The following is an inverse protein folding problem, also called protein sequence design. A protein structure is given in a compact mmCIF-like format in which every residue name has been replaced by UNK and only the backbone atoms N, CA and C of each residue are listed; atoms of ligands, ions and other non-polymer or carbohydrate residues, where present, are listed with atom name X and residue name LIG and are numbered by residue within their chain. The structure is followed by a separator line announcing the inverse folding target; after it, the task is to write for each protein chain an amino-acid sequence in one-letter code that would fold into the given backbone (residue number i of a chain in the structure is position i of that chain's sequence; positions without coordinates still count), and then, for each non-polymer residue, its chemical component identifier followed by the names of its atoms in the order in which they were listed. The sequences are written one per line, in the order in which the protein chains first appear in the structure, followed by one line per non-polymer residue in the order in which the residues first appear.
data_IF_951299317170
#
_entry.id   IF_951299317170
#
_cell.length_a   1.000
_cell.length_b   1.000
_cell.length_c   1.000
_cell.angle_alpha   90.00
_cell.angle_beta   90.00
_cell.angle_gamma   90.00
#
_symmetry.space_group_name_H-M   'P 1'
#
loop_
_entity.id
_entity.type
_entity.pdbx_description
1 polymer ?
#
# COMPACT_ATOMS: atom_id res chain seq x y z
N UNK A 1 18.55 24.27 -23.74
CA UNK A 1 18.39 25.73 -22.78
C UNK A 1 18.29 24.21 -21.36
N UNK A 2 18.87 24.04 -20.66
CA UNK A 2 18.71 22.71 -19.35
C UNK A 2 17.78 23.27 -19.24
N UNK A 3 16.29 22.80 -18.41
CA UNK A 3 15.50 23.16 -17.38
C UNK A 3 16.61 23.46 -16.39
N UNK A 4 15.63 24.93 -15.76
CA UNK A 4 16.30 25.51 -14.30
C UNK A 4 15.67 24.64 -13.00
N UNK A 5 16.20 23.65 -12.44
CA UNK A 5 16.46 23.29 -11.60
C UNK A 5 15.67 24.41 -10.31
N UNK A 6 14.76 24.23 -10.33
CA UNK A 6 13.51 25.19 -9.13
C UNK A 6 13.41 24.11 -7.57
N UNK A 7 14.48 25.19 -6.52
CA UNK A 7 13.87 24.58 -5.00
C UNK A 7 13.06 25.65 -4.14
N UNK A 8 11.87 24.66 -3.51
CA UNK A 8 10.64 25.02 -3.08
C UNK A 8 10.82 24.83 -1.45
N UNK A 9 10.80 25.65 -0.69
CA UNK A 9 11.13 25.39 0.94
C UNK A 9 9.50 25.62 1.65
N UNK A 10 9.08 24.21 2.12
CA UNK A 10 7.73 24.11 2.56
C UNK A 10 7.61 24.14 4.13
N UNK A 11 7.19 24.45 4.71
CA UNK A 11 6.83 24.31 6.48
C UNK A 11 6.07 23.29 6.78
N UNK A 12 6.80 22.65 7.87
CA UNK A 12 5.84 21.28 8.36
C UNK A 12 6.10 21.64 9.59
N UNK A 13 4.85 21.97 10.58
CA UNK A 13 4.09 22.05 12.02
C UNK A 13 3.96 21.04 12.82
N UNK A 14 5.04 20.39 12.73
CA UNK A 14 5.21 18.80 13.29
C UNK A 14 6.92 18.58 13.91
N UNK A 15 6.66 18.91 15.01
CA UNK A 15 8.31 18.14 15.72
C UNK A 15 9.10 16.57 14.77
N UNK A 16 10.12 16.72 14.30
CA UNK A 16 10.92 15.44 13.90
C UNK A 16 10.60 14.29 15.00
N UNK A 17 10.49 14.47 16.10
CA UNK A 17 9.99 13.51 17.44
C UNK A 17 8.63 13.00 17.00
N UNK A 18 7.92 13.30 16.45
CA UNK A 18 6.37 13.07 16.34
C UNK A 18 6.62 12.03 15.37
N UNK A 19 7.24 11.76 14.47
CA UNK A 19 7.42 10.65 13.23
C UNK A 19 8.33 9.48 14.13
N UNK A 20 9.49 9.81 14.82
CA UNK A 20 9.90 8.97 15.62
C UNK A 20 8.78 7.97 16.16
N UNK A 21 8.09 8.53 17.12
CA UNK A 21 6.65 8.16 17.72
C UNK A 21 5.75 6.98 16.82
N UNK A 22 5.61 7.59 15.65
CA UNK A 22 4.77 6.79 14.86
C UNK A 22 5.55 5.68 14.32
N UNK A 23 6.97 5.47 13.81
CA UNK A 23 7.80 4.37 13.74
C UNK A 23 7.63 3.32 14.87
N UNK A 24 7.08 3.84 16.22
CA UNK A 24 7.27 3.00 17.25
C UNK A 24 5.91 2.26 17.15
N UNK A 25 4.94 2.64 16.73
CA UNK A 25 3.53 2.04 16.59
C UNK A 25 3.40 0.90 16.09
N UNK A 26 4.64 -0.17 15.42
CA UNK A 26 4.80 -1.31 15.46
C UNK A 26 3.88 -1.55 13.94
N UNK A 27 3.78 -0.99 12.69
CA UNK A 27 3.12 -1.50 12.01
C UNK A 27 3.92 -2.28 11.15
N UNK A 28 2.91 -3.51 10.45
CA UNK A 28 3.87 -4.46 9.77
C UNK A 28 4.18 -4.04 8.27
N UNK A 29 5.18 -4.41 8.05
CA UNK A 29 5.72 -3.83 6.66
C UNK A 29 4.75 -3.97 5.25
N UNK A 30 3.96 -4.81 5.34
CA UNK A 30 2.49 -5.00 4.32
C UNK A 30 1.37 -3.97 4.26
N UNK A 31 1.05 -3.43 6.22
CA UNK A 31 0.41 -2.70 6.58
C UNK A 31 0.61 -0.94 5.98
N UNK A 32 2.43 -0.91 5.98
CA UNK A 32 2.33 0.43 5.42
C UNK A 32 2.66 0.03 3.94
N UNK A 33 2.59 -1.06 3.10
CA UNK A 33 2.68 -0.96 1.53
C UNK A 33 0.98 -0.74 1.29
N UNK A 34 0.20 -1.23 2.07
CA UNK A 34 -1.12 -1.05 1.58
C UNK A 34 -1.78 0.37 1.91
N UNK A 35 -1.19 1.35 3.00
CA UNK A 35 -0.98 2.77 3.33
C UNK A 35 -0.64 3.49 2.11
N UNK A 36 0.73 2.83 1.72
CA UNK A 36 0.62 3.42 0.31
C UNK A 36 -0.01 3.06 -1.23
N UNK A 37 -0.52 1.91 -1.18
CA UNK A 37 -1.42 1.46 -2.60
C UNK A 37 -3.07 2.22 -1.80
N UNK A 38 -3.48 2.52 -0.81
CA UNK A 38 -4.81 3.14 -0.39
C UNK A 38 -4.33 4.80 -1.10
N UNK A 39 -3.11 5.33 -0.64
CA UNK A 39 -2.88 6.51 -1.46
C UNK A 39 -3.13 6.65 -3.21
N UNK A 40 -2.21 5.67 -3.16
CA UNK A 40 -2.20 5.38 -5.25
C UNK A 40 -3.85 4.69 -5.50
N UNK A 41 -4.71 3.93 -4.67
CA UNK A 41 -5.83 3.67 -5.11
C UNK A 41 -7.28 5.09 -5.13
N UNK A 42 -6.44 5.72 -4.13
CA UNK A 42 -7.26 6.98 -4.19
C UNK A 42 -7.15 8.12 -4.96
N UNK A 43 -5.76 8.26 -5.46
CA UNK A 43 -5.50 9.16 -7.02
C UNK A 43 -5.85 8.80 -8.02
N UNK A 44 -6.42 7.57 -8.43
CA UNK A 44 -6.98 7.01 -9.83
C UNK A 44 -8.03 8.02 -10.37
N UNK A 45 -7.67 8.15 -11.39
CA UNK A 45 -8.41 9.68 -12.38
C UNK A 45 -9.51 8.74 -12.89
N UNK A 46 -11.34 9.52 -12.24
CA UNK A 46 -12.43 9.39 -12.66
C UNK A 46 -12.06 8.90 -13.85
N UNK A 47 -13.16 7.51 -14.01
CA UNK A 47 -13.34 6.53 -15.06
C UNK A 47 -12.27 5.56 -15.63
N UNK A 48 -10.84 6.04 -14.97
CA UNK A 48 -9.62 5.66 -15.24
C UNK A 48 -9.80 4.23 -14.37
N UNK A 49 -8.95 2.81 -14.90
CA UNK A 49 -8.57 2.27 -13.98
C UNK A 49 -7.42 2.10 -13.04
N UNK A 50 -7.36 2.06 -11.47
CA UNK A 50 -6.15 2.15 -11.21
C UNK A 50 -4.94 1.27 -11.59
N UNK A 51 -4.05 1.91 -11.73
CA UNK A 51 -2.81 0.83 -11.91
C UNK A 51 -1.38 1.25 -10.80
N UNK A 52 -1.12 0.32 -9.97
CA UNK A 52 -0.13 0.61 -8.89
C UNK A 52 0.84 -0.93 -9.23
N UNK A 53 2.24 -0.35 -9.45
CA UNK A 53 3.54 -1.02 -8.77
C UNK A 53 4.11 -0.99 -7.61
N UNK A 54 4.08 -2.28 -6.85
CA UNK A 54 5.21 -2.61 -5.56
C UNK A 54 6.41 -3.01 -6.43
N UNK A 55 7.63 -2.54 -6.60
CA UNK A 55 8.75 -2.75 -6.89
C UNK A 55 9.56 -3.26 -5.58
N UNK A 56 9.94 -4.26 -5.26
CA UNK A 56 11.04 -5.00 -4.36
C UNK A 56 12.42 -4.60 -4.92
N UNK A 57 13.64 -4.83 -4.21
CA UNK A 57 14.67 -4.78 -4.64
C UNK A 57 15.98 -4.94 -3.25
N UNK A 58 17.00 -5.71 -3.44
CA UNK A 58 17.69 -5.61 -2.30
C UNK A 58 18.82 -4.55 -2.76
N UNK A 59 19.10 -4.32 -1.30
CA UNK A 59 19.37 -3.26 -0.86
C UNK A 59 20.95 -3.43 -0.98
N UNK A 60 22.46 -2.85 -1.38
CA UNK A 60 23.76 -3.15 -1.13
C UNK A 60 24.16 -3.14 0.41
N UNK A 61 23.58 -2.72 1.14
CA UNK A 61 23.53 -2.97 2.32
C UNK A 61 22.79 -3.81 2.75
N UNK A 62 23.10 -5.45 2.82
CA UNK A 62 22.09 -6.19 3.50
C UNK A 62 20.98 -6.03 4.46
N UNK A 63 21.34 -5.13 5.29
CA UNK A 63 20.49 -5.21 6.08
C UNK A 63 18.87 -4.02 5.83
N UNK A 64 18.93 -3.63 4.48
CA UNK A 64 17.87 -3.65 4.17
C UNK A 64 17.48 -3.63 3.08
N UNK A 65 16.18 -3.67 2.83
CA UNK A 65 15.33 -3.87 1.42
C UNK A 65 14.85 -2.43 0.82
N UNK A 66 15.12 -2.53 -0.76
CA UNK A 66 14.59 -0.75 -1.38
C UNK A 66 12.92 -1.75 -1.99
N UNK A 67 12.35 -0.12 -1.42
CA UNK A 67 10.78 -0.70 -1.85
C UNK A 67 10.46 0.78 -2.67
N UNK A 68 9.52 0.83 -4.27
CA UNK A 68 8.49 1.45 -4.42
C UNK A 68 7.68 1.60 -4.35
N UNK A 69 6.57 2.29 -4.93
CA UNK A 69 5.11 2.23 -4.85
C UNK A 69 5.09 2.85 -5.70
N UNK A 70 4.65 3.00 -6.76
CA UNK A 70 4.09 3.97 -8.02
C UNK A 70 2.78 3.68 -8.45
N UNK A 71 2.40 4.92 -8.80
CA UNK A 71 1.02 5.23 -8.90
C UNK A 71 1.05 5.81 -10.72
N UNK A 72 -0.02 5.86 -11.42
CA UNK A 72 -0.47 6.26 -12.66
C UNK A 72 -1.50 7.50 -12.99
N UNK A 73 -2.09 7.77 -11.45
CA UNK A 73 -3.14 8.59 -11.15
C UNK A 73 -2.97 9.91 -11.27
N UNK A 74 -3.73 10.73 -10.68
CA UNK A 74 -3.79 12.18 -10.75
C UNK A 74 -2.46 13.08 -10.17
N UNK A 75 -1.64 12.57 -9.78
CA UNK A 75 -0.17 12.97 -9.12
C UNK A 75 -0.47 14.19 -7.96
N UNK A 76 0.43 14.95 -7.62
CA UNK A 76 0.17 15.93 -6.71
C UNK A 76 1.04 17.04 -7.28
N UNK A 77 0.08 18.09 -7.38
CA UNK A 77 1.00 19.40 -7.10
C UNK A 77 1.70 20.38 -6.22
N UNK A 78 2.49 21.20 -6.45
CA UNK A 78 3.25 21.24 -4.59
C UNK A 78 2.67 21.88 -3.44
N UNK A 79 1.29 22.27 -3.46
CA UNK A 79 0.27 22.39 -2.68
C UNK A 79 -0.11 20.92 -2.14
N UNK A 80 -0.65 20.15 -3.21
CA UNK A 80 -1.35 19.02 -2.57
C UNK A 80 -0.03 17.68 -2.21
N UNK A 81 1.47 17.94 -2.54
CA UNK A 81 2.52 17.47 -2.07
C UNK A 81 3.01 18.02 -0.26
N UNK A 82 2.82 19.08 -0.68
CA UNK A 82 2.79 19.78 0.64
C UNK A 82 1.72 19.55 2.49
N UNK A 83 0.25 19.18 1.32
CA UNK A 83 -1.06 18.59 2.52
C UNK A 83 -0.33 17.32 2.50
N UNK A 84 -0.15 16.70 1.89
CA UNK A 84 -0.13 15.50 2.37
C UNK A 84 1.55 14.81 3.12
N UNK A 85 2.46 16.21 3.37
CA UNK A 85 3.43 15.58 4.30
C UNK A 85 3.00 16.13 5.47
N UNK A 86 2.16 17.19 5.57
CA UNK A 86 1.59 17.34 6.87
C UNK A 86 0.57 16.46 8.10
N UNK A 87 1.21 16.39 9.16
CA UNK A 87 0.20 14.99 9.84
C UNK A 87 -1.08 15.68 10.03
N UNK A 88 -2.56 15.28 10.09
CA UNK A 88 -3.41 15.67 10.04
C UNK A 88 -4.29 16.36 9.32
N UNK A 89 -3.72 16.50 8.60
CA UNK A 89 -4.44 17.66 7.38
C UNK A 89 -5.25 16.90 6.13
N UNK A 90 -6.80 17.76 6.14
CA UNK A 90 -7.72 17.26 5.78
C UNK A 90 -7.36 16.66 4.36
N UNK A 91 -7.71 15.80 3.66
CA UNK A 91 -7.76 15.41 2.12
C UNK A 91 -8.57 16.37 1.27
N UNK A 92 -7.38 16.70 0.47
CA UNK A 92 -8.30 17.73 -0.69
C UNK A 92 -9.58 17.07 -1.35
N UNK A 93 -9.86 15.89 -1.04
CA UNK A 93 -10.21 14.86 -2.13
C UNK A 93 -11.16 14.19 -0.57
N UNK A 94 -12.35 13.72 -0.88
CA UNK A 94 -14.15 13.07 -0.33
C UNK A 94 -13.48 11.38 -0.18
N UNK A 95 -12.47 11.15 -0.72
CA UNK A 95 -12.18 9.40 -0.59
C UNK A 95 -11.97 8.81 0.81
N UNK A 96 -12.90 8.07 0.93
CA UNK A 96 -12.95 7.14 1.94
C UNK A 96 -11.55 6.70 2.44
N UNK A 97 -10.58 6.29 1.39
CA UNK A 97 -9.72 5.38 1.83
C UNK A 97 -8.52 6.45 2.46
N UNK A 98 -8.54 7.69 2.15
CA UNK A 98 -7.46 8.48 3.19
C UNK A 98 -8.47 10.05 4.17
N UNK A 99 -9.16 8.96 4.60
CA UNK A 99 -10.09 9.82 5.67
C UNK A 99 -9.36 10.75 7.01
N UNK A 100 -7.93 10.37 7.09
CA UNK A 100 -7.64 10.97 8.63
C UNK A 100 -6.10 11.66 8.32
N UNK A 101 -5.87 11.80 6.94
CA UNK A 101 -4.27 12.43 6.93
C UNK A 101 -2.93 11.73 7.27
N UNK A 102 -3.27 11.14 7.61
CA UNK A 102 -2.19 9.94 8.48
C UNK A 102 -0.93 9.06 7.75
N UNK A 103 -1.68 7.81 6.51
CA UNK A 103 -1.04 7.61 5.96
C UNK A 103 -0.10 7.13 5.43
N UNK A 104 0.09 8.29 4.21
CA UNK A 104 1.12 8.64 4.12
C UNK A 104 2.01 8.74 4.97
N UNK A 105 1.97 9.40 6.08
CA UNK A 105 3.25 9.69 6.91
C UNK A 105 3.53 8.55 8.18
N UNK A 106 2.52 8.10 8.36
CA UNK A 106 2.82 6.80 9.14
C UNK A 106 3.56 5.58 8.19
N UNK A 107 2.96 5.50 7.69
CA UNK A 107 3.86 4.83 6.45
C UNK A 107 5.18 4.87 5.99
N UNK A 108 5.76 6.28 6.03
CA UNK A 108 7.12 6.50 5.82
C UNK A 108 7.92 6.40 6.62
N UNK A 109 6.98 6.51 7.93
CA UNK A 109 7.95 6.46 9.67
C UNK A 109 8.02 5.28 9.76
N UNK A 110 7.05 4.40 9.65
CA UNK A 110 7.14 2.95 9.94
C UNK A 110 7.91 1.94 8.75
N UNK A 111 7.80 2.02 7.60
CA UNK A 111 8.42 1.80 6.52
C UNK A 111 9.91 1.85 6.64
N UNK A 112 10.61 2.94 6.97
CA UNK A 112 11.79 3.13 6.91
C UNK A 112 12.75 2.84 8.60
N UNK A 113 11.88 2.45 9.35
CA UNK A 113 11.92 2.52 10.81
C UNK A 113 12.52 3.73 11.52
N UNK A 114 12.43 4.71 11.21
CA UNK A 114 12.26 5.59 11.70
C UNK A 114 13.21 6.30 11.15
N UNK A 115 14.23 6.15 10.70
CA UNK A 115 16.11 6.57 9.91
C UNK A 115 15.18 7.75 8.75
N UNK A 116 14.12 7.97 8.24
CA UNK A 116 13.51 9.08 7.10
C UNK A 116 14.52 8.50 5.99
N UNK A 117 14.88 7.08 5.21
CA UNK A 117 15.25 7.04 4.38
C UNK A 117 14.10 6.64 3.26
N UNK A 118 13.58 7.86 3.01
CA UNK A 118 12.65 7.63 1.62
C UNK A 118 12.46 9.05 0.71
N UNK A 119 11.96 8.63 -0.13
CA UNK A 119 11.88 9.98 -1.20
C UNK A 119 10.45 9.82 -2.12
N UNK A 120 9.86 10.97 -2.22
CA UNK A 120 8.32 11.30 -3.22
C UNK A 120 9.17 12.14 -4.37
N UNK A 121 8.62 11.47 -6.01
CA UNK A 121 8.18 12.03 -7.13
C UNK A 121 7.05 12.07 -7.19
N UNK A 122 6.33 13.28 -7.44
CA UNK A 122 5.39 13.34 -8.19
C UNK A 122 5.19 14.48 -8.96
N UNK A 123 3.92 14.21 -9.95
CA UNK A 123 3.76 15.22 -10.76
C UNK A 123 2.05 15.61 -10.76
N UNK A 124 1.22 16.01 -11.43
CA UNK A 124 0.14 16.04 -11.79
C UNK A 124 -0.42 16.75 -13.01
N UNK A 125 0.59 16.99 -13.70
CA UNK A 125 0.38 17.25 -15.35
C UNK A 125 1.73 16.74 -15.45
N UNK A 126 1.95 16.76 -17.43
CA UNK A 126 3.27 16.14 -17.96
C UNK A 126 3.97 17.61 -17.42
N UNK A 127 5.22 17.25 -17.07
CA UNK A 127 6.31 18.08 -16.71
C UNK A 127 7.27 17.48 -15.69
N UNK A 128 8.34 18.22 -15.29
CA UNK A 128 9.35 18.16 -14.00
C UNK A 128 8.28 17.32 -13.29
N UNK A 129 9.18 16.51 -12.06
CA UNK A 129 8.21 16.08 -11.10
C UNK A 129 8.89 17.20 -9.99
N UNK A 130 8.00 17.33 -9.12
CA UNK A 130 8.54 17.28 -7.32
C UNK A 130 8.99 16.50 -6.84
N UNK A 131 10.40 16.56 -6.25
CA UNK A 131 10.91 15.70 -5.59
C UNK A 131 10.84 16.08 -4.24
N UNK A 132 11.14 15.62 -3.27
CA UNK A 132 11.33 15.62 -1.56
C UNK A 132 12.08 14.39 -0.89
N UNK A 133 12.55 14.33 -0.13
CA UNK A 133 13.68 13.13 0.73
C UNK A 133 12.70 13.35 2.21
N UNK A 134 13.26 12.21 2.93
CA UNK A 134 13.38 12.47 4.10
C UNK A 134 14.97 12.66 4.53
N UNK A 135 15.07 12.62 6.07
CA UNK A 135 13.99 12.57 7.14
C UNK A 135 13.19 14.09 7.55
N UNK A 136 12.09 13.22 7.51
CA UNK A 136 11.40 14.60 8.37
C UNK A 136 11.32 15.61 9.36
N UNK A 137 11.45 17.09 8.53
CA UNK A 137 11.93 18.15 9.65
C UNK A 137 10.62 19.05 9.85
N UNK A 138 11.26 20.03 10.36
CA UNK A 138 10.27 21.56 10.07
C UNK A 138 10.10 22.22 8.83
N UNK A 139 11.81 22.76 8.47
CA UNK A 139 11.60 23.06 6.80
C UNK A 139 11.60 21.64 5.68
N UNK A 140 10.89 21.28 5.04
CA UNK A 140 11.40 20.24 3.97
C UNK A 140 11.76 20.99 2.47
N UNK A 141 13.04 20.83 1.66
CA UNK A 141 13.54 21.34 0.26
C UNK A 141 12.37 20.29 -0.67
N UNK A 142 11.63 20.94 -1.45
CA UNK A 142 10.94 20.36 -2.74
C UNK A 142 12.05 20.56 -3.63
N UNK A 143 11.81 19.69 -4.57
CA UNK A 143 13.07 20.19 -6.01
C UNK A 143 12.21 19.76 -7.55
N UNK A 144 12.17 20.39 -8.38
CA UNK A 144 11.97 20.28 -9.79
C UNK A 144 13.29 19.08 -10.07
N UNK A 145 12.42 18.28 -11.02
CA UNK A 145 13.48 17.08 -12.01
C UNK A 145 13.08 16.49 -12.76
N UNK A 146 13.50 15.94 -13.75
CA UNK A 146 12.63 15.66 -14.94
C UNK A 146 13.12 14.36 -15.07
N UNK A 147 13.22 13.78 -14.28
CA UNK A 147 13.95 12.42 -14.33
C UNK A 147 13.50 11.62 -12.85
N UNK A 148 13.28 10.49 -12.33
CA UNK A 148 12.65 9.97 -11.60
C UNK A 148 14.17 8.97 -11.12
N UNK A 149 14.83 9.47 -10.39
CA UNK A 149 16.56 8.50 -10.06
C UNK A 149 15.36 7.58 -8.98
N UNK A 150 15.75 6.45 -9.06
CA UNK A 150 15.40 5.33 -8.68
C UNK A 150 16.87 4.41 -8.74
N UNK A 151 17.19 3.47 -7.46
CA UNK A 151 17.83 2.34 -7.93
C UNK A 151 17.81 1.57 -8.96
N UNK A 152 19.20 0.97 -9.72
CA UNK A 152 18.71 0.60 -11.54
C UNK A 152 18.42 -1.10 -10.69
N UNK A 153 18.34 -1.62 -9.37
CA UNK A 153 18.00 -2.81 -9.49
C UNK A 153 16.19 -2.61 -8.82
N UNK A 154 15.40 -1.38 -8.83
CA UNK A 154 14.56 -1.16 -8.98
C UNK A 154 13.42 -1.40 -10.16
N UNK A 155 12.34 -2.25 -10.66
CA UNK A 155 11.47 -1.87 -11.75
C UNK A 155 10.36 -2.00 -12.05
N UNK A 156 9.90 -0.69 -12.90
CA UNK A 156 8.44 -0.25 -12.40
C UNK A 156 8.06 -1.40 -13.50
N UNK A 157 6.49 -1.67 -13.59
CA UNK A 157 5.59 -1.98 -14.27
C UNK A 157 5.57 -1.89 -15.46
N UNK A 158 5.10 -0.32 -15.43
CA UNK A 158 4.51 0.03 -16.38
C UNK A 158 5.94 1.85 -16.50
N UNK A 159 5.98 2.66 -17.31
CA UNK A 159 6.67 3.73 -17.96
C UNK A 159 6.02 4.87 -17.34
N UNK A 160 6.49 5.92 -17.18
CA UNK A 160 5.70 7.33 -16.80
C UNK A 160 4.89 7.20 -15.46
N UNK A 161 5.14 6.93 -14.35
CA UNK A 161 3.90 6.85 -13.24
C UNK A 161 3.86 8.47 -12.91
N UNK A 162 2.82 8.92 -12.28
CA UNK A 162 2.30 10.59 -11.78
C UNK A 162 3.17 10.23 -10.66
N UNK A 163 3.20 9.03 -9.84
CA UNK A 163 3.79 9.01 -8.39
C UNK A 163 4.22 8.09 -7.95
N UNK A 164 5.77 8.27 -7.48
CA UNK A 164 6.23 7.68 -7.02
C UNK A 164 6.86 7.72 -5.44
N UNK A 165 6.81 6.64 -4.55
CA UNK A 165 6.95 6.63 -3.17
C UNK A 165 8.35 5.63 -2.82
N UNK A 166 9.60 6.20 -2.84
CA UNK A 166 10.24 5.39 -2.31
C UNK A 166 10.77 5.46 -1.33
N UNK A 167 11.18 4.02 -0.50
CA UNK A 167 11.49 3.97 0.72
C UNK A 167 12.58 2.69 1.41
N UNK A 168 14.01 3.10 1.46
CA UNK A 168 14.63 1.90 2.21
C UNK A 168 14.42 1.31 3.60
N UNK A 169 13.58 0.32 3.08
CA UNK A 169 13.01 -0.57 4.50
C UNK A 169 14.43 -1.17 5.11
N UNK A 170 14.36 -1.38 6.94
CA UNK A 170 15.20 -2.66 7.40
C UNK A 170 14.62 -3.32 7.39
N UNK A 171 15.62 -4.52 7.00
CA UNK A 171 15.51 -5.89 7.18
C UNK A 171 14.20 -6.71 8.11
N UNK A 172 14.25 -5.77 9.64
CA UNK A 172 13.35 -6.16 10.57
C UNK A 172 12.29 -5.95 10.34
N UNK A 173 12.08 -4.93 9.82
CA UNK A 173 10.30 -4.80 8.90
C UNK A 173 9.97 -5.56 8.21
N UNK A 174 10.96 -5.67 6.89
CA UNK A 174 11.08 -6.03 5.78
C UNK A 174 10.55 -7.77 6.16
N UNK A 175 10.64 -7.99 7.35
CA UNK A 175 10.94 -9.81 7.68
C UNK A 175 9.30 -10.11 7.90
N UNK A 176 8.53 -8.87 8.28
CA UNK A 176 7.11 -9.23 9.23
C UNK A 176 6.38 -9.21 7.48
N UNK A 177 6.95 -9.16 6.90
CA UNK A 177 5.99 -9.38 5.47
C UNK A 177 5.36 -11.10 5.40
N UNK A 178 7.15 -11.88 6.10
CA UNK A 178 6.62 -13.62 5.91
C UNK A 178 5.33 -13.84 7.18
N UNK A 179 5.15 -14.86 7.53
CA UNK A 179 4.37 -15.45 8.83
C UNK A 179 5.17 -15.48 9.94
N UNK A 180 4.65 -15.14 10.55
CA UNK A 180 5.57 -14.98 12.41
C UNK A 180 6.06 -16.52 13.03
N UNK A 181 7.11 -16.45 12.92
CA UNK A 181 7.84 -18.03 13.61
C UNK A 181 8.90 -18.36 12.52
N UNK A 182 8.40 -17.65 10.81
CA UNK A 182 10.12 -18.15 9.90
C UNK A 182 11.06 -17.14 10.87
N UNK A 183 11.86 -18.45 11.08
CA UNK A 183 13.33 -17.78 11.77
C UNK A 183 14.42 -17.61 10.63
N UNK A 184 14.21 -18.05 9.61
CA UNK A 184 14.84 -17.15 8.17
C UNK A 184 14.64 -16.51 7.45
N UNK A 185 14.84 -15.35 7.08
CA UNK A 185 13.99 -14.15 5.73
C UNK A 185 13.99 -15.15 4.84
N UNK A 186 13.35 -15.11 3.73
CA UNK A 186 12.82 -15.57 2.89
C UNK A 186 13.37 -14.48 2.00
N UNK A 187 14.19 -15.26 0.62
CA UNK A 187 14.13 -14.97 -0.78
C UNK A 187 13.23 -13.71 -0.71
N UNK A 188 13.95 -13.05 -2.29
CA UNK A 188 12.81 -12.11 -2.27
C UNK A 188 11.73 -12.47 -3.36
N UNK A 189 11.73 -13.74 -4.22
CA UNK A 189 10.77 -14.52 -4.60
C UNK A 189 9.61 -14.56 -3.57
N UNK A 190 9.98 -15.13 -2.68
CA UNK A 190 9.32 -15.87 -1.90
C UNK A 190 8.45 -14.89 -1.08
N UNK A 191 9.50 -13.53 -0.92
CA UNK A 191 8.55 -11.84 -0.04
C UNK A 191 8.20 -11.82 -0.83
N UNK A 192 7.89 -11.26 -2.34
CA UNK A 192 6.93 -11.29 -3.38
C UNK A 192 5.97 -12.14 -3.41
N UNK A 193 5.79 -13.00 -3.23
CA UNK A 193 4.37 -14.02 -2.86
C UNK A 193 3.85 -14.17 -1.87
N UNK A 194 4.37 -13.53 -0.72
CA UNK A 194 3.68 -13.30 0.81
C UNK A 194 2.88 -12.15 0.67
N UNK A 195 3.79 -10.80 -0.26
CA UNK A 195 2.97 -9.40 -0.51
C UNK A 195 1.70 -9.55 -1.55
N UNK A 196 2.11 -10.71 -2.54
CA UNK A 196 0.98 -11.11 -3.51
C UNK A 196 -0.19 -11.03 -2.52
N UNK A 197 0.33 -12.32 -1.29
CA UNK A 197 -0.96 -12.78 -0.64
C UNK A 197 -1.79 -11.50 0.06
N UNK A 198 -1.08 -10.34 0.67
CA UNK A 198 -1.81 -9.80 1.52
C UNK A 198 -2.26 -8.44 0.65
N UNK A 199 -1.84 -8.06 -0.57
CA UNK A 199 -2.30 -7.03 -1.66
C UNK A 199 -3.65 -7.83 -2.20
N UNK A 200 -3.73 -9.55 -2.42
CA UNK A 200 -5.09 -10.30 -3.22
C UNK A 200 -5.89 -10.08 -2.27
N UNK A 201 -5.60 -10.36 -1.01
CA UNK A 201 -7.03 -10.45 0.34
C UNK A 201 -7.39 -8.76 0.33
N UNK A 202 -6.11 -7.72 0.54
CA UNK A 202 -6.37 -6.54 1.39
C UNK A 202 -7.34 -5.62 0.08
N UNK A 203 -6.90 -5.64 -1.35
CA UNK A 203 -7.68 -5.14 -2.11
C UNK A 203 -8.30 -6.53 -2.81
N UNK A 204 -8.93 -7.48 -2.76
CA UNK A 204 -9.77 -8.63 -3.50
C UNK A 204 -10.54 -7.98 -4.38
N UNK A 205 -11.66 -6.68 -3.77
CA UNK A 205 -12.53 -6.20 -4.26
C UNK A 205 -12.55 -4.77 -5.54
N UNK A 206 -11.17 -4.79 -5.21
CA UNK A 206 -10.72 -3.90 -6.56
C UNK A 206 -9.96 -4.36 -7.80
N UNK A 207 -9.72 -6.02 -7.62
CA UNK A 207 -9.36 -7.06 -8.17
C UNK A 207 -10.18 -7.72 -9.00
N UNK A 208 -11.25 -8.10 -7.92
CA UNK A 208 -12.67 -8.83 -8.82
C UNK A 208 -12.70 -8.23 -10.14
N UNK A 209 -13.61 -8.88 -11.08
CA UNK A 209 -14.00 -8.48 -12.18
C UNK A 209 -15.05 -7.60 -11.72
N UNK A 210 -15.48 -6.74 -11.97
CA UNK A 210 -17.28 -6.56 -12.20
C UNK A 210 -17.92 -6.89 -12.86
N UNK A 211 -19.42 -6.97 -12.29
CA UNK A 211 -20.34 -8.28 -12.96
C UNK A 211 -20.86 -7.52 -13.99
N UNK A 212 -20.55 -5.58 -14.44
CA UNK A 212 -20.94 -5.08 -15.14
C UNK A 212 -19.80 -5.02 -16.50
N UNK A 213 -18.85 -4.61 -16.48
CA UNK A 213 -17.87 -4.13 -17.30
C UNK A 213 -16.75 -5.32 -17.36
N UNK A 214 -17.23 -6.64 -16.67
CA UNK A 214 -16.01 -7.68 -16.74
C UNK A 214 -14.60 -7.62 -16.63
N UNK A 215 -14.38 -6.35 -15.89
CA UNK A 215 -12.70 -5.76 -15.94
C UNK A 215 -12.74 -5.35 -14.45
N UNK A 216 -11.41 -5.61 -13.65
CA UNK A 216 -11.56 -5.02 -12.40
C UNK A 216 -10.95 -3.65 -12.28
N UNK A 217 -11.16 -3.09 -11.30
CA UNK A 217 -11.44 -1.37 -11.38
C UNK A 217 -9.65 -1.10 -10.72
N UNK A 218 -8.87 -2.05 -10.47
CA UNK A 218 -7.68 -1.52 -10.13
C UNK A 218 -6.70 -2.76 -10.97
N UNK A 219 -5.44 -2.47 -11.27
CA UNK A 219 -4.35 -3.50 -11.47
C UNK A 219 -3.17 -3.27 -10.22
N UNK A 220 -2.94 -4.04 -9.58
CA UNK A 220 -1.78 -4.11 -8.88
C UNK A 220 -0.56 -4.87 -9.60
N UNK A 221 0.65 -4.97 -9.62
CA UNK A 221 1.82 -5.27 -10.00
C UNK A 221 2.84 -5.54 -9.04
N UNK A 222 3.21 -6.79 -8.42
CA UNK A 222 4.53 -6.62 -8.01
C UNK A 222 5.79 -7.08 -8.40
N UNK A 223 6.93 -6.11 -8.52
CA UNK A 223 8.02 -6.23 -9.34
C UNK A 223 9.72 -6.46 -8.51
N UNK A 224 10.02 -8.01 -8.53
CA UNK A 224 11.57 -7.89 -8.37
C UNK A 224 12.15 -8.15 -9.42
N UNK A 225 13.18 -7.18 -9.77
CA UNK A 225 14.15 -7.41 -10.47
C UNK A 225 13.32 -6.80 -12.26
N UNK A 226 13.55 -7.95 -12.97
CA UNK A 226 12.89 -7.22 -14.60
C UNK A 226 11.71 -8.22 -14.54
N UNK A 227 10.82 -9.60 -13.06
CA UNK A 227 10.23 -10.01 -13.02
C UNK A 227 8.80 -9.86 -12.08
N UNK A 228 8.11 -9.34 -13.42
CA UNK A 228 6.71 -8.52 -12.72
C UNK A 228 5.55 -9.49 -12.84
N UNK A 229 4.56 -9.59 -11.17
CA UNK A 229 3.79 -10.47 -11.72
C UNK A 229 2.69 -9.64 -11.07
N UNK A 230 1.40 -9.65 -11.46
CA UNK A 230 -0.51 -9.21 -11.34
C UNK A 230 -0.97 -10.04 -10.13
N UNK A 231 -1.01 -9.06 -9.06
CA UNK A 231 -1.86 -9.34 -8.17
C UNK A 231 -2.75 -9.94 -8.23
N UNK A 232 -3.81 -11.24 -8.00
CA UNK A 232 -4.78 -12.14 -8.20
C UNK A 232 -6.11 -11.34 -7.49
N UNK A 233 -7.10 -11.43 -7.11
CA UNK A 233 -7.94 -11.32 -5.48
C UNK A 233 -7.85 -12.85 -5.27
N UNK A 234 -7.86 -12.38 -4.01
CA UNK A 234 -7.91 -13.93 -3.11
C UNK A 234 -9.22 -13.42 -2.46
N UNK A 235 -10.18 -14.46 -2.36
CA UNK A 235 -11.36 -14.64 -2.45
C UNK A 235 -11.37 -15.45 -1.10
N UNK A 236 -12.49 -15.26 0.39
CA UNK A 236 -12.25 -16.43 1.34
C UNK A 236 -13.10 -17.40 0.44
N UNK A 237 -12.25 -18.84 0.73
CA UNK A 237 -12.86 -19.77 0.18
C UNK A 237 -13.81 -20.58 1.26
N UNK A 238 -14.96 -20.21 0.52
CA UNK A 238 -16.06 -20.65 1.45
C UNK A 238 -16.90 -21.85 0.38
N UNK A 239 -17.55 -22.99 1.02
CA UNK A 239 -18.71 -23.84 0.20
C UNK A 239 -19.97 -22.80 1.71
N UNK A 240 -21.22 -23.40 0.97
CA UNK A 240 -22.29 -23.21 1.62
C UNK A 240 -22.62 -21.71 1.85
N UNK A 241 -21.49 -20.86 1.59
CA UNK A 241 -21.97 -19.08 1.45
C UNK A 241 -23.18 -18.68 1.51
N UNK A 242 -23.09 -18.00 2.77
CA UNK A 242 -25.00 -17.10 2.67
C UNK A 242 -24.59 -15.82 3.01
N UNK A 243 -25.92 -14.92 2.68
CA UNK A 243 -25.79 -13.89 2.37
C UNK A 243 -26.44 -12.84 3.49
N UNK A 244 -26.71 -12.18 4.07
CA UNK A 244 -27.52 -11.72 4.91
C UNK A 244 -27.21 -9.95 4.79
N UNK A 245 -28.41 -9.16 4.59
CA UNK A 245 -28.54 -7.88 4.39
C UNK A 245 -28.97 -7.17 6.22
N UNK A 246 -28.34 -6.60 6.35
CA UNK A 246 -28.44 -5.88 8.01
C UNK A 246 -28.80 -4.64 7.50
N UNK A 247 -29.74 -3.76 8.55
CA UNK A 247 -29.80 -2.13 9.17
C UNK A 247 -28.84 -1.88 10.35
N UNK A 248 -27.54 -1.35 10.73
CA UNK A 248 -27.27 -1.42 11.87
C UNK A 248 -26.98 0.15 12.23
N UNK A 249 -27.21 0.61 13.08
CA UNK A 249 -27.73 1.90 13.69
C UNK A 249 -26.39 1.89 14.40
N UNK A 250 -25.29 3.31 13.42
CA UNK A 250 -24.02 3.81 13.57
C UNK A 250 -24.03 5.34 14.32
N UNK A 251 -24.02 5.98 15.63
CA UNK A 251 -23.85 7.62 15.43
C UNK A 251 -25.26 7.88 15.29
N UNK A 252 -25.79 7.57 15.50
CA UNK A 252 -27.70 7.99 14.92
C UNK A 252 -27.92 7.88 13.63
N UNK A 253 -26.93 7.46 12.91
CA UNK A 253 -26.95 6.68 10.97
C UNK A 253 -27.16 5.73 11.05
N UNK A 254 -28.08 5.06 10.09
CA UNK A 254 -28.41 3.80 9.67
C UNK A 254 -27.22 3.44 8.63
N UNK A 255 -26.72 2.74 8.71
CA UNK A 255 -25.76 2.10 8.11
C UNK A 255 -26.06 0.48 7.29
N UNK A 256 -26.09 0.55 6.38
CA UNK A 256 -26.19 -0.82 5.69
C UNK A 256 -24.88 -2.02 6.06
N UNK A 257 -24.95 -2.97 6.29
CA UNK A 257 -24.09 -4.30 6.32
C UNK A 257 -25.15 -5.43 5.60
N UNK A 258 -24.18 -5.80 5.11
CA UNK A 258 -23.52 -7.13 4.58
C UNK A 258 -22.46 -8.16 4.80
N UNK A 259 -23.11 -9.40 5.96
CA UNK A 259 -22.88 -10.01 6.51
C UNK A 259 -22.75 -11.57 5.44
N UNK A 260 -21.66 -11.90 5.44
CA UNK A 260 -20.93 -12.96 4.22
C UNK A 260 -21.10 -14.47 5.22
N UNK A 261 -21.46 -15.56 5.50
CA UNK A 261 -20.85 -16.34 6.70
C UNK A 261 -20.96 -17.74 5.62
N UNK A 262 -20.01 -18.80 6.28
CA UNK A 262 -19.89 -19.92 5.30
C UNK A 262 -18.87 -20.75 5.80
N UNK A 263 -18.76 -22.17 5.34
CA UNK A 263 -17.79 -23.04 5.88
C UNK A 263 -16.25 -22.51 5.12
N UNK A 264 -15.26 -22.89 5.73
CA UNK A 264 -13.98 -22.97 4.78
C UNK A 264 -13.88 -24.12 3.97
N UNK A 265 -13.36 -23.79 3.00
CA UNK A 265 -13.48 -25.47 1.60
C UNK A 265 -12.10 -24.98 1.95
N UNK A 266 -11.26 -26.23 2.34
CA UNK A 266 -10.45 -26.55 2.91
C UNK A 266 -9.65 -26.86 1.16
N UNK A 267 -10.21 -27.73 0.65
CA UNK A 267 -9.70 -27.96 -1.16
C UNK A 267 -9.54 -26.83 -1.74
N UNK A 268 -10.34 -25.94 -2.04
CA UNK A 268 -9.43 -24.28 -2.99
C UNK A 268 -8.57 -23.98 -2.03
N UNK A 269 -8.15 -24.16 -1.19
CA UNK A 269 -6.53 -23.39 -0.41
C UNK A 269 -5.44 -23.08 -0.82
N UNK A 270 -5.34 -24.87 -1.52
CA UNK A 270 -3.99 -24.96 -2.39
C UNK A 270 -3.91 -23.95 -3.98
N UNK A 271 -4.83 -23.16 -4.26
CA UNK A 271 -4.79 -22.71 -5.43
C UNK A 271 -4.93 -21.23 -5.34
N UNK A 272 -4.72 -20.75 -4.45
CA UNK A 272 -5.59 -19.21 -4.24
C UNK A 272 -4.16 -18.45 -4.34
N UNK A 273 -2.86 -18.93 -4.34
CA UNK A 273 -1.48 -17.90 -5.03
C UNK A 273 -0.92 -19.37 -5.84
N UNK A 274 -0.67 -19.05 -6.67
CA UNK A 274 0.15 -20.34 -7.59
C UNK A 274 1.27 -20.44 -7.13
N UNK A 275 1.90 -21.77 -6.96
CA UNK A 275 3.22 -21.97 -6.35
C UNK A 275 3.64 -21.34 -4.90
N UNK A 276 2.87 -21.24 -4.34
CA UNK A 276 3.10 -20.47 -2.68
C UNK A 276 2.40 -21.73 -2.05
N UNK A 277 3.19 -22.93 -1.53
CA UNK A 277 2.79 -23.72 -0.29
C UNK A 277 2.36 -23.13 0.82
N UNK A 278 3.17 -22.23 1.11
CA UNK A 278 2.82 -21.71 2.31
C UNK A 278 1.78 -20.10 2.36
N UNK A 279 1.04 -20.05 3.25
CA UNK A 279 0.04 -19.28 3.77
C UNK A 279 -0.42 -18.39 4.76
N UNK A 280 -0.60 -17.24 4.51
CA UNK A 280 -1.14 -16.13 6.09
C UNK A 280 -2.41 -16.70 5.88
N UNK A 281 -3.02 -16.47 5.00
CA UNK A 281 -4.29 -16.34 5.23
C UNK A 281 -5.27 -17.48 5.27
N UNK A 282 -7.01 -17.35 5.38
CA UNK A 282 -7.15 -18.50 5.53
C UNK A 282 -6.95 -20.42 5.57
N UNK A 283 -5.61 -20.30 6.78
CA UNK A 283 -5.58 -21.61 7.78
C UNK A 283 -6.14 -22.14 8.01
N UNK A 284 -6.48 -23.48 8.13
CA UNK A 284 -7.52 -24.08 9.38
C UNK A 284 -6.84 -23.45 10.79
N UNK A 285 -6.39 -22.84 10.97
CA UNK A 285 -5.25 -22.37 12.49
C UNK A 285 -5.74 -21.27 13.36
N UNK A 286 -6.11 -21.08 14.78
CA UNK A 286 -6.51 -20.47 15.78
C UNK A 286 -6.14 -18.84 14.74
N UNK A 287 -5.26 -18.40 14.57
CA UNK A 287 -4.57 -16.94 14.12
C UNK A 287 -4.96 -16.52 12.95
N UNK A 288 -5.93 -17.47 12.26
CA UNK A 288 -6.28 -17.01 10.97
C UNK A 288 -7.97 -17.53 10.43
N UNK A 289 -8.24 -17.62 11.73
CA UNK A 289 -9.93 -17.69 12.35
C UNK A 289 -10.43 -16.18 12.10
N UNK A 290 -11.95 -16.37 11.81
CA UNK A 290 -12.44 -14.79 12.46
C UNK A 290 -13.22 -14.77 11.09
N UNK A 291 -13.42 -13.04 11.62
CA UNK A 291 -14.65 -12.08 10.60
C UNK A 291 -13.10 -11.55 10.07
N UNK A 292 -13.78 -11.33 8.49
CA UNK A 292 -12.95 -10.18 7.04
C UNK A 292 -13.89 -8.96 7.62
N UNK A 293 -13.46 -7.67 7.87
CA UNK A 293 -13.77 -6.35 7.84
C UNK A 293 -13.56 -5.83 6.01
N UNK A 294 -14.55 -5.31 5.61
CA UNK A 294 -14.03 -4.35 4.56
C UNK A 294 -15.48 -3.32 4.19
N UNK A 295 -14.64 -2.58 4.02
CA UNK A 295 -15.45 -0.93 3.79
C UNK A 295 -14.67 -0.90 2.35
N UNK A 296 -16.33 -0.93 1.20
CA UNK A 296 -16.34 -0.74 -0.06
C UNK A 296 -15.83 -1.87 -0.73
N UNK A 297 -14.65 -1.68 -1.35
CA UNK A 297 -13.76 -2.57 -1.74
C UNK A 297 -12.42 -3.35 -0.94
N UNK A 298 -12.38 -2.28 -0.25
CA UNK A 298 -10.70 -2.60 0.75
C UNK A 298 -11.53 -3.29 2.17
N UNK A 299 -10.59 -4.31 1.87
CA UNK A 299 -10.53 -5.44 3.23
C UNK A 299 -9.05 -4.79 4.41
N UNK A 300 -10.00 -4.05 5.58
CA UNK A 300 -9.45 -3.20 6.29
C UNK A 300 -9.41 -4.09 7.68
N UNK A 301 -9.76 -5.39 7.76
CA UNK A 301 -9.15 -6.34 9.14
C UNK A 301 -9.85 -7.22 8.51
N UNK A 302 -8.91 -8.48 9.05
CA UNK A 302 -9.11 -10.29 8.42
C UNK A 302 -8.77 -10.92 9.85
N UNK A 303 -9.47 -11.94 10.05
CA UNK A 303 -9.59 -12.75 11.03
C UNK A 303 -10.07 -12.33 12.20
N UNK A 304 -10.72 -11.35 12.78
CA UNK A 304 -11.22 -10.82 13.81
C UNK A 304 -11.99 -11.69 14.59
N UNK A 305 -11.82 -12.08 15.74
CA UNK A 305 -12.21 -12.96 16.75
C UNK A 305 -12.58 -12.31 18.00
N UNK A 306 -14.02 -11.64 18.11
CA UNK A 306 -14.65 -11.07 18.90
C UNK A 306 -13.95 -11.57 20.54
N UNK A 307 -13.28 -10.51 21.08
CA UNK A 307 -12.87 -10.52 22.60
C UNK A 307 -13.87 -10.76 23.66
#
# INVERSE_FOLDING_TARGET
VSPMEQEYKISINITPKAFEGLARQGMLCHQGICELCDDALAAALPGEKARVCVALAPDADKNFLQLAVADWGSGMELFALTNALQLGSSPLSNNRLNEHGYGLNNALACLSGGTGDWCIYTRDVPGPYFQVHGPFDLEMTVKTTDTIDLPESLTLQWSEPSTVVYVRVPMTIARTLQRQGNRKLSDLATLRMWLIEHLGVAYRGYLELDPVTLEPSAKIAVTVGQSSLLVPPIPVPMMLARTEKLEVELGGQIVPLTYIHGILDKTKREHLVQGNKTRYYYQCSQPTQGIDIRLGKRVIATAQLGE
#
